data_IF_295318977516
#
_entry.id   IF_295318977516
#
_cell.length_a   1.000
_cell.length_b   1.000
_cell.length_c   1.000
_cell.angle_alpha   90.00
_cell.angle_beta   90.00
_cell.angle_gamma   90.00
#
_symmetry.space_group_name_H-M   'P 1'
#
loop_
_entity.id
_entity.type
_entity.pdbx_description
1 polymer ?
#
# COMPACT_ATOMS: atom_id res chain seq x y z
N UNK A 1 -15.35 -27.97 -32.48
CA UNK A 1 -14.39 -26.87 -32.57
C UNK A 1 -12.89 -26.85 -32.61
N UNK A 2 -12.69 -28.10 -31.70
CA UNK A 2 -11.22 -28.36 -31.91
C UNK A 2 -11.18 -29.02 -33.10
N UNK A 3 -11.60 -29.84 -33.65
CA UNK A 3 -11.53 -30.73 -34.83
C UNK A 3 -11.09 -29.62 -35.84
N UNK A 4 -11.94 -28.19 -36.22
CA UNK A 4 -11.76 -27.16 -36.66
C UNK A 4 -10.00 -26.53 -36.65
N UNK A 5 -9.87 -26.63 -35.70
CA UNK A 5 -8.34 -26.12 -35.36
C UNK A 5 -7.20 -27.39 -35.40
N UNK A 6 -7.13 -28.40 -35.29
CA UNK A 6 -6.76 -29.71 -35.86
C UNK A 6 -6.16 -29.21 -37.82
N UNK A 7 -7.36 -28.81 -38.05
CA UNK A 7 -6.97 -28.83 -39.21
C UNK A 7 -6.88 -27.90 -39.84
N UNK A 8 -6.47 -26.44 -39.45
CA UNK A 8 -6.04 -25.47 -39.59
C UNK A 8 -4.61 -25.53 -39.67
N UNK A 9 -3.87 -24.84 -40.38
CA UNK A 9 -2.22 -25.01 -40.03
C UNK A 9 -1.65 -23.67 -38.82
N UNK A 10 -1.00 -23.84 -38.39
CA UNK A 10 -0.41 -22.60 -37.26
C UNK A 10 -0.78 -21.33 -37.90
N UNK A 11 -0.50 -20.22 -37.03
CA UNK A 11 -0.69 -18.87 -37.88
C UNK A 11 0.49 -18.27 -38.71
N UNK A 12 1.26 -18.69 -37.63
CA UNK A 12 2.70 -18.38 -38.47
C UNK A 12 3.22 -19.32 -39.95
N UNK A 13 2.68 -19.86 -40.06
CA UNK A 13 3.04 -20.79 -41.44
C UNK A 13 1.95 -20.25 -42.27
N UNK A 14 0.94 -19.83 -42.08
CA UNK A 14 -0.13 -19.29 -42.70
C UNK A 14 0.66 -18.04 -43.35
N UNK A 15 0.78 -17.26 -42.50
CA UNK A 15 1.20 -15.60 -42.62
C UNK A 15 2.85 -15.82 -43.63
N UNK A 16 3.61 -16.86 -43.23
CA UNK A 16 4.80 -17.03 -44.14
C UNK A 16 4.36 -16.88 -45.33
N UNK A 17 3.42 -18.04 -45.86
CA UNK A 17 3.00 -18.06 -46.87
C UNK A 17 2.19 -17.07 -47.78
N UNK A 18 1.59 -16.23 -47.11
CA UNK A 18 1.54 -14.67 -47.96
C UNK A 18 2.36 -14.01 -48.02
N UNK A 19 3.29 -13.97 -47.18
CA UNK A 19 4.84 -12.86 -46.95
C UNK A 19 5.75 -13.91 -48.70
N UNK A 20 5.61 -15.32 -48.77
CA UNK A 20 5.99 -15.97 -50.16
C UNK A 20 5.03 -15.86 -51.08
N UNK A 21 4.48 -15.43 -51.01
CA UNK A 21 3.21 -14.96 -52.38
C UNK A 21 3.41 -13.67 -52.88
N UNK A 22 3.90 -12.62 -51.68
CA UNK A 22 3.94 -11.38 -52.03
C UNK A 22 5.32 -11.35 -52.72
N UNK A 23 6.28 -12.23 -52.57
CA UNK A 23 7.40 -12.06 -52.98
C UNK A 23 8.53 -11.24 -52.15
N UNK A 24 8.22 -11.26 -50.63
CA UNK A 24 8.58 -10.47 -50.01
C UNK A 24 10.16 -11.54 -48.93
N UNK A 25 9.70 -12.63 -48.92
CA UNK A 25 10.49 -13.31 -48.24
C UNK A 25 10.46 -15.04 -48.53
N UNK A 26 11.45 -15.89 -48.78
CA UNK A 26 11.74 -16.76 -49.40
C UNK A 26 11.49 -18.18 -48.01
N UNK A 27 11.56 -19.32 -48.74
CA UNK A 27 11.37 -20.54 -48.14
C UNK A 27 12.26 -20.78 -47.22
N UNK A 28 13.74 -20.28 -47.83
CA UNK A 28 15.19 -20.81 -46.50
C UNK A 28 15.17 -19.52 -45.56
N UNK A 29 14.81 -18.40 -45.92
CA UNK A 29 14.59 -17.22 -45.10
C UNK A 29 13.50 -17.60 -43.60
N UNK A 30 12.69 -18.14 -44.22
CA UNK A 30 11.70 -18.83 -42.83
C UNK A 30 12.47 -20.17 -42.17
N UNK A 31 13.22 -20.70 -42.95
CA UNK A 31 13.50 -21.84 -42.20
C UNK A 31 14.82 -21.27 -41.46
N UNK A 32 15.57 -20.43 -41.74
CA UNK A 32 16.17 -19.44 -40.69
C UNK A 32 16.17 -19.35 -39.61
N UNK A 33 14.99 -18.19 -39.92
CA UNK A 33 14.31 -17.98 -38.83
C UNK A 33 14.19 -19.24 -38.25
N UNK A 34 13.33 -19.89 -38.39
CA UNK A 34 13.07 -21.04 -36.97
C UNK A 34 14.61 -21.80 -36.68
N UNK A 35 15.30 -21.68 -37.10
CA UNK A 35 16.91 -22.44 -37.26
C UNK A 35 16.94 -21.63 -35.53
N UNK A 36 17.13 -20.12 -36.06
CA UNK A 36 18.01 -19.27 -34.84
C UNK A 36 16.74 -19.62 -34.03
N UNK A 37 15.42 -19.27 -33.66
CA UNK A 37 14.61 -18.82 -32.42
C UNK A 37 15.24 -20.22 -31.69
N UNK A 38 14.86 -21.49 -32.50
CA UNK A 38 15.32 -22.97 -31.60
C UNK A 38 16.55 -22.90 -31.06
N UNK A 39 17.73 -22.54 -31.68
CA UNK A 39 18.71 -22.16 -31.69
C UNK A 39 19.14 -21.26 -30.13
N UNK A 40 18.66 -20.35 -30.01
CA UNK A 40 17.69 -18.80 -29.26
C UNK A 40 17.24 -20.06 -27.82
N UNK A 41 16.41 -20.75 -27.80
CA UNK A 41 15.97 -20.85 -27.27
C UNK A 41 16.60 -22.66 -26.43
N UNK A 42 17.14 -22.86 -26.92
CA UNK A 42 18.27 -24.44 -26.70
C UNK A 42 19.53 -23.84 -25.94
N UNK A 43 19.95 -22.51 -26.02
CA UNK A 43 21.08 -21.54 -25.81
C UNK A 43 20.44 -21.12 -24.22
N UNK A 44 19.23 -20.65 -23.89
CA UNK A 44 18.45 -20.21 -22.81
C UNK A 44 18.22 -21.68 -22.05
N UNK A 45 17.55 -22.41 -22.42
CA UNK A 45 17.53 -24.01 -22.03
C UNK A 45 18.77 -24.75 -21.03
N UNK A 46 19.64 -24.75 -21.64
CA UNK A 46 21.29 -24.73 -21.16
C UNK A 46 22.00 -23.81 -20.53
N UNK A 47 21.67 -22.68 -20.99
CA UNK A 47 22.31 -21.62 -19.46
C UNK A 47 21.42 -21.97 -17.99
N UNK A 48 20.11 -22.02 -18.06
CA UNK A 48 19.13 -22.20 -17.11
C UNK A 48 19.23 -23.55 -16.33
N UNK A 49 20.07 -24.10 -17.05
CA UNK A 49 20.26 -25.75 -16.14
C UNK A 49 21.44 -25.71 -15.57
N UNK A 50 22.42 -24.38 -15.76
CA UNK A 50 23.68 -24.43 -15.36
C UNK A 50 23.60 -23.40 -14.09
N UNK A 51 22.79 -22.42 -14.21
CA UNK A 51 22.82 -21.44 -13.02
C UNK A 51 21.48 -21.97 -12.03
N UNK A 52 21.92 -21.75 -10.84
CA UNK A 52 21.66 -21.44 -9.23
C UNK A 52 20.58 -20.92 -9.52
N UNK A 53 19.12 -20.83 -9.52
CA UNK A 53 18.11 -19.91 -9.53
C UNK A 53 18.70 -19.05 -8.38
N UNK A 54 18.60 -18.10 -8.50
CA UNK A 54 18.79 -16.89 -7.14
C UNK A 54 17.68 -16.02 -7.38
N UNK A 55 16.80 -16.26 -6.68
CA UNK A 55 15.28 -15.82 -6.56
C UNK A 55 15.43 -14.31 -6.28
N UNK A 56 15.48 -13.49 -7.54
CA UNK A 56 15.49 -11.98 -7.40
C UNK A 56 13.89 -11.87 -5.95
N UNK A 57 14.27 -10.60 -5.28
CA UNK A 57 13.76 -9.96 -4.82
C UNK A 57 11.98 -10.09 -5.20
N UNK A 58 11.10 -10.36 -4.48
CA UNK A 58 9.55 -10.47 -5.02
C UNK A 58 9.74 -9.31 -5.93
N UNK A 59 8.87 -9.37 -7.21
CA UNK A 59 8.58 -8.27 -8.16
C UNK A 59 8.25 -6.94 -7.30
N UNK A 60 8.55 -5.86 -6.87
CA UNK A 60 8.23 -4.93 -6.07
C UNK A 60 8.43 -4.68 -5.04
N UNK A 61 9.77 -5.35 -4.41
CA UNK A 61 10.24 -5.21 -3.31
C UNK A 61 11.85 -5.42 -3.37
N UNK A 62 12.03 -4.71 -4.89
CA UNK A 62 13.63 -4.54 -5.13
C UNK A 62 14.49 -3.67 -4.26
N UNK A 63 13.45 -2.41 -4.05
CA UNK A 63 14.11 -1.27 -3.47
C UNK A 63 13.86 -1.22 -1.81
N UNK A 64 13.10 -2.44 -1.55
CA UNK A 64 12.95 -2.41 0.42
C UNK A 64 14.29 -2.66 0.75
N UNK A 65 14.46 -1.83 1.65
CA UNK A 65 15.51 -2.28 2.61
C UNK A 65 15.39 -2.27 4.11
N UNK A 66 16.46 -3.02 4.72
CA UNK A 66 15.61 -3.90 5.85
C UNK A 66 14.55 -4.68 6.38
N UNK A 67 13.62 -5.23 4.71
CA UNK A 67 12.75 -6.08 4.91
C UNK A 67 12.96 -7.81 4.53
N UNK A 68 13.27 -8.00 5.49
CA UNK A 68 13.74 -9.67 5.02
C UNK A 68 12.08 -10.52 5.59
N UNK A 69 12.42 -11.93 4.91
CA UNK A 69 11.47 -12.89 5.22
C UNK A 69 11.38 -13.94 6.33
N UNK A 70 12.85 -13.38 7.26
CA UNK A 70 13.19 -14.08 8.04
C UNK A 70 12.25 -13.79 9.63
N UNK A 71 11.66 -14.44 9.96
CA UNK A 71 10.61 -13.93 11.66
C UNK A 71 11.48 -14.65 12.66
N UNK A 72 11.49 -13.63 13.67
CA UNK A 72 11.74 -14.28 14.96
C UNK A 72 10.93 -14.03 15.94
N UNK A 73 10.91 -14.69 17.19
CA UNK A 73 9.86 -14.85 18.01
C UNK A 73 10.33 -13.31 19.38
N UNK A 74 11.15 -12.64 19.03
CA UNK A 74 11.70 -11.89 19.64
C UNK A 74 11.07 -10.29 19.82
N UNK A 75 10.81 -9.96 20.70
CA UNK A 75 9.92 -8.87 21.34
C UNK A 75 10.46 -7.36 20.88
N UNK A 76 10.05 -6.86 20.14
CA UNK A 76 10.66 -5.70 19.32
C UNK A 76 10.41 -4.21 20.29
N UNK A 77 11.25 -3.37 20.85
CA UNK A 77 10.62 -2.18 21.66
C UNK A 77 10.18 -1.65 20.52
N UNK A 78 8.73 -1.25 21.58
CA UNK A 78 8.08 -0.11 20.86
C UNK A 78 7.69 1.05 21.63
N UNK A 79 8.26 0.78 22.94
CA UNK A 79 7.90 1.93 23.77
C UNK A 79 8.39 3.43 23.36
N UNK A 80 7.70 4.52 23.80
CA UNK A 80 7.85 5.60 23.28
C UNK A 80 7.65 6.48 24.78
N UNK A 81 8.58 7.43 25.04
CA UNK A 81 8.70 7.92 26.44
C UNK A 81 7.43 8.72 26.21
N UNK A 82 6.77 9.10 28.12
CA UNK A 82 5.60 10.19 27.99
C UNK A 82 5.65 11.16 27.68
N UNK A 83 6.54 11.69 28.03
CA UNK A 83 6.86 13.31 27.57
C UNK A 83 6.72 13.45 25.87
N UNK A 84 7.06 12.32 25.11
CA UNK A 84 6.61 12.37 23.66
C UNK A 84 5.13 12.16 23.49
N UNK A 85 4.40 11.55 24.46
CA UNK A 85 3.44 10.83 23.70
C UNK A 85 2.25 12.21 24.49
N UNK A 86 2.91 12.70 25.47
CA UNK A 86 1.83 13.96 25.92
C UNK A 86 2.07 15.28 24.88
N UNK A 87 3.56 15.45 23.95
CA UNK A 87 3.47 16.32 22.65
C UNK A 87 3.00 15.82 21.58
N UNK A 88 2.88 14.97 20.95
CA UNK A 88 2.25 14.76 20.10
C UNK A 88 0.49 14.51 20.50
N UNK A 89 0.02 14.42 21.41
CA UNK A 89 -1.14 14.32 22.17
C UNK A 89 -1.70 15.55 21.65
N UNK A 90 -1.07 16.43 22.50
CA UNK A 90 -1.48 18.44 22.76
C UNK A 90 -1.57 18.62 20.75
N UNK A 91 -0.52 18.45 20.03
CA UNK A 91 -0.54 18.94 18.75
C UNK A 91 -2.06 17.97 18.01
N UNK A 92 -2.13 17.01 18.00
CA UNK A 92 -3.34 16.24 17.68
C UNK A 92 -4.74 16.59 18.35
N UNK A 93 -4.75 17.45 19.51
CA UNK A 93 -6.01 17.58 19.83
C UNK A 93 -5.91 19.36 19.97
N UNK A 94 -5.17 20.08 19.27
CA UNK A 94 -5.02 21.40 18.46
C UNK A 94 -5.94 21.46 17.21
N UNK A 95 -6.88 22.11 17.20
CA UNK A 95 -7.86 22.32 15.89
C UNK A 95 -7.93 24.02 15.50
N UNK A 96 -7.83 24.16 13.95
CA UNK A 96 -7.48 24.98 13.74
C UNK A 96 -8.50 26.24 13.80
N UNK A 97 -7.69 27.88 14.51
CA UNK A 97 -8.61 29.12 14.57
C UNK A 97 -10.14 28.97 13.60
N UNK A 98 -10.92 28.82 13.86
CA UNK A 98 -12.41 29.21 13.01
C UNK A 98 -12.98 27.89 12.84
N UNK A 99 -12.09 26.88 13.18
CA UNK A 99 -12.64 25.35 13.48
C UNK A 99 -14.00 24.73 14.44
N UNK A 100 -15.12 24.53 13.85
CA UNK A 100 -16.19 24.31 15.36
C UNK A 100 -16.20 23.07 15.82
N UNK A 101 -16.04 22.52 16.42
CA UNK A 101 -16.36 20.88 16.84
C UNK A 101 -17.56 20.92 17.29
N UNK A 102 -18.26 19.72 17.10
CA UNK A 102 -19.05 19.36 17.95
C UNK A 102 -19.46 18.82 19.11
N UNK A 103 -19.96 19.45 19.86
CA UNK A 103 -19.81 19.52 21.73
C UNK A 103 -19.35 18.09 22.06
N UNK A 104 -19.99 16.92 21.83
CA UNK A 104 -20.00 15.56 22.25
C UNK A 104 -18.28 14.65 21.91
N UNK A 105 -18.03 15.64 20.88
CA UNK A 105 -16.79 15.24 19.90
C UNK A 105 -15.46 15.94 20.75
N UNK A 106 -15.82 17.15 21.29
CA UNK A 106 -14.43 17.79 22.14
C UNK A 106 -14.44 17.29 23.54
N UNK A 107 -15.63 16.78 23.96
CA UNK A 107 -16.26 16.08 25.54
C UNK A 107 -14.99 15.05 25.21
N UNK A 108 -15.51 13.86 24.52
CA UNK A 108 -14.36 12.70 24.20
C UNK A 108 -12.59 13.04 23.93
N UNK A 109 -12.36 14.10 22.89
CA UNK A 109 -11.06 14.34 23.10
C UNK A 109 -10.65 15.01 24.40
N UNK A 110 -11.27 15.86 24.94
CA UNK A 110 -10.86 16.39 26.56
C UNK A 110 -10.55 14.86 27.29
N UNK A 111 -11.62 14.28 27.59
CA UNK A 111 -11.37 13.50 28.22
C UNK A 111 -10.29 11.94 27.66
N UNK A 112 -9.64 12.23 26.25
CA UNK A 112 -8.69 11.47 26.36
C UNK A 112 -7.25 12.14 26.72
N UNK A 113 -7.39 13.33 26.38
CA UNK A 113 -6.16 14.43 26.98
C UNK A 113 -6.18 13.99 28.67
N UNK A 114 -7.04 14.09 29.42
CA UNK A 114 -7.05 13.90 30.99
C UNK A 114 -6.78 12.40 31.31
N UNK A 115 -7.29 11.45 30.36
CA UNK A 115 -6.74 10.07 30.91
C UNK A 115 -5.01 9.91 30.63
N UNK A 116 -4.40 10.68 29.23
CA UNK A 116 -3.07 10.46 28.61
C UNK A 116 -2.75 11.18 29.98
N UNK A 117 -2.58 12.59 30.69
CA UNK A 117 -2.35 12.98 31.38
C UNK A 117 -2.14 12.53 32.98
N UNK A 118 -3.17 11.84 33.35
CA UNK A 118 -3.22 10.53 34.50
C UNK A 118 -2.40 9.15 34.68
N UNK A 119 -1.88 9.47 33.41
CA UNK A 119 -1.27 8.03 32.96
C UNK A 119 -2.16 6.50 32.88
N UNK A 120 -3.68 6.57 32.85
CA UNK A 120 -4.54 5.91 33.49
C UNK A 120 -5.74 5.59 32.83
N UNK A 121 -6.73 5.19 32.47
CA UNK A 121 -7.68 4.96 31.60
C UNK A 121 -7.99 5.30 30.18
N UNK A 122 -6.81 5.44 29.35
CA UNK A 122 -6.59 5.25 28.32
C UNK A 122 -7.57 4.67 27.37
N UNK A 123 -8.11 4.91 26.24
CA UNK A 123 -9.18 4.14 25.58
C UNK A 123 -8.63 3.70 24.39
N UNK A 124 -8.96 2.70 24.10
CA UNK A 124 -8.33 2.34 22.50
C UNK A 124 -7.78 3.10 21.55
N UNK A 125 -9.23 3.94 20.84
CA UNK A 125 -9.07 4.76 19.94
C UNK A 125 -7.84 5.77 20.44
N UNK A 126 -7.99 6.69 21.62
CA UNK A 126 -6.44 7.33 22.29
C UNK A 126 -5.23 6.71 22.20
N UNK A 127 -5.44 5.28 22.48
CA UNK A 127 -4.28 4.74 22.11
C UNK A 127 -3.65 4.40 20.74
N UNK A 128 -4.68 4.16 19.89
CA UNK A 128 -4.75 3.67 18.22
C UNK A 128 -4.32 5.04 17.82
N UNK A 129 -4.67 6.04 18.35
CA UNK A 129 -4.34 7.44 17.75
C UNK A 129 -2.69 7.94 18.31
N UNK A 130 -2.20 7.59 19.70
CA UNK A 130 -1.28 8.20 19.64
C UNK A 130 -0.24 7.30 18.86
N UNK A 131 -0.40 5.68 18.59
CA UNK A 131 0.55 4.84 17.87
C UNK A 131 0.66 5.64 16.60
N UNK A 132 -0.38 6.51 15.49
CA UNK A 132 0.07 6.44 14.57
C UNK A 132 0.43 8.10 14.45
N UNK A 133 0.32 8.72 15.83
CA UNK A 133 1.05 9.68 15.99
C UNK A 133 2.70 9.91 15.77
N UNK A 134 3.23 9.19 16.70
CA UNK A 134 4.72 8.59 16.68
C UNK A 134 5.10 8.02 15.31
N UNK A 135 4.71 7.19 15.18
CA UNK A 135 4.73 6.80 13.63
C UNK A 135 4.95 7.93 12.70
N UNK A 136 3.83 8.34 12.54
CA UNK A 136 4.26 9.34 11.38
C UNK A 136 5.23 10.57 11.95
N UNK A 137 5.29 10.71 13.28
CA UNK A 137 6.61 11.86 13.60
C UNK A 137 7.69 11.35 12.89
N UNK A 138 7.93 9.66 13.40
CA UNK A 138 9.16 8.70 13.09
C UNK A 138 9.18 8.59 11.49
N UNK A 139 8.46 9.70 10.54
CA UNK A 139 8.72 9.19 9.29
C UNK A 139 8.08 7.92 8.57
N UNK A 140 6.81 7.30 8.62
CA UNK A 140 6.30 6.27 8.60
C UNK A 140 4.90 6.79 8.24
N UNK A 141 5.04 6.90 6.71
CA UNK A 141 3.12 7.15 6.57
C UNK A 141 2.43 6.00 6.68
N UNK A 142 1.08 6.43 7.00
CA UNK A 142 0.04 5.29 7.20
C UNK A 142 -1.17 5.90 6.24
N UNK A 143 -1.72 4.36 5.93
CA UNK A 143 -2.91 4.77 5.27
C UNK A 143 -4.05 3.94 5.91
N UNK A 144 -5.11 4.37 6.24
CA UNK A 144 -6.18 3.72 6.81
C UNK A 144 -7.53 3.80 5.63
N UNK A 145 -8.12 2.67 5.50
CA UNK A 145 -9.06 2.71 4.54
C UNK A 145 -10.31 1.35 4.51
N UNK A 146 -11.28 2.18 4.86
CA UNK A 146 -12.50 0.84 4.72
C UNK A 146 -13.89 2.00 4.98
N UNK A 147 -14.65 1.46 5.18
CA UNK A 147 -15.98 1.45 5.05
C UNK A 147 -16.32 2.53 6.65
N UNK A 148 -16.47 3.77 6.64
CA UNK A 148 -17.11 4.74 7.74
C UNK A 148 -15.45 4.95 8.98
N UNK A 149 -14.46 4.58 8.11
CA UNK A 149 -12.70 4.34 8.46
C UNK A 149 -12.66 5.91 9.28
N UNK A 150 -12.75 6.96 8.79
CA UNK A 150 -12.78 8.00 9.32
C UNK A 150 -13.21 8.61 11.11
N UNK A 151 -14.89 7.81 10.72
CA UNK A 151 -14.98 8.32 12.38
C UNK A 151 -14.63 6.57 12.83
N UNK A 152 -15.07 6.10 12.08
CA UNK A 152 -15.17 4.51 13.21
C UNK A 152 -17.06 4.51 12.84
N UNK A 153 -17.02 2.84 12.43
CA UNK A 153 -18.39 2.37 12.92
C UNK A 153 -18.78 2.38 14.34
N UNK A 154 -18.11 2.32 15.27
CA UNK A 154 -18.57 2.99 16.81
C UNK A 154 -18.90 4.44 17.30
N UNK A 155 -18.22 5.11 15.77
CA UNK A 155 -18.18 6.12 16.95
C UNK A 155 -17.27 6.96 17.37
N UNK A 156 -15.56 5.98 17.41
CA UNK A 156 -14.46 5.74 18.27
C UNK A 156 -13.58 6.56 17.62
N UNK A 157 -12.99 6.21 16.51
CA UNK A 157 -12.14 6.91 16.25
C UNK A 157 -12.17 8.52 15.97
N UNK A 158 -12.74 9.10 15.31
CA UNK A 158 -12.24 10.68 15.11
C UNK A 158 -11.33 10.98 14.02
N UNK A 159 -10.25 10.07 13.54
CA UNK A 159 -9.71 10.56 13.07
C UNK A 159 -9.61 11.62 11.90
N UNK A 160 -10.74 12.26 11.21
CA UNK A 160 -11.11 13.72 10.84
C UNK A 160 -12.38 13.81 11.05
N UNK A 161 -11.85 15.21 11.65
CA UNK A 161 -13.11 16.00 12.48
C UNK A 161 -13.77 16.62 11.57
N UNK A 162 -15.34 16.52 11.42
CA UNK A 162 -15.86 17.57 10.75
C UNK A 162 -16.75 18.91 11.48
N UNK A 163 -16.24 19.85 10.43
CA UNK A 163 -17.01 21.37 11.46
C UNK A 163 -18.62 21.24 10.96
N UNK A 164 -19.53 21.78 11.97
CA UNK A 164 -20.90 21.28 11.89
C UNK A 164 -21.22 22.81 11.00
N UNK A 165 -20.73 23.32 11.05
CA UNK A 165 -21.32 24.89 10.52
C UNK A 165 -20.95 25.01 8.74
N UNK A 166 -19.63 24.44 8.58
CA UNK A 166 -19.05 24.88 7.20
C UNK A 166 -18.73 23.31 6.22
N UNK A 167 -18.88 22.30 7.24
CA UNK A 167 -18.82 20.86 6.63
C UNK A 167 -17.49 21.04 6.17
N UNK A 168 -16.20 21.58 6.60
CA UNK A 168 -14.81 21.44 6.56
C UNK A 168 -14.55 20.34 7.35
N UNK A 169 -13.39 19.94 6.42
CA UNK A 169 -12.84 18.61 6.98
C UNK A 169 -11.46 18.58 7.78
N UNK A 170 -11.20 18.56 8.71
CA UNK A 170 -9.63 18.45 9.52
C UNK A 170 -9.37 17.40 9.96
N UNK A 171 -8.44 16.61 9.61
CA UNK A 171 -7.75 15.36 10.20
C UNK A 171 -6.49 15.88 11.08
N UNK A 172 -6.27 15.70 12.16
CA UNK A 172 -5.50 16.08 13.47
C UNK A 172 -4.14 15.37 13.34
N UNK A 173 -4.08 14.28 12.90
CA UNK A 173 -3.50 13.39 12.59
C UNK A 173 -2.01 13.85 11.57
N UNK A 174 -2.50 14.63 10.34
CA UNK A 174 -1.68 15.41 9.64
C UNK A 174 -0.80 16.19 9.93
N UNK A 175 -1.27 16.92 11.24
CA UNK A 175 -0.70 18.02 11.62
C UNK A 175 1.05 17.66 12.11
N UNK A 176 0.99 16.14 12.81
CA UNK A 176 2.41 15.72 13.26
C UNK A 176 3.24 14.80 11.87
N UNK A 177 2.31 15.26 10.96
CA UNK A 177 3.08 14.17 9.53
C UNK A 177 4.08 15.38 9.03
N UNK A 178 5.56 14.89 9.05
CA UNK A 178 6.57 15.83 8.14
C UNK A 178 6.89 15.88 6.77
N UNK A 179 6.43 16.12 5.85
CA UNK A 179 6.57 15.72 4.67
C UNK A 179 8.63 15.09 4.34
N UNK A 180 8.24 14.10 3.94
CA UNK A 180 7.87 13.50 2.75
C UNK A 180 6.21 12.70 3.49
N UNK A 181 6.13 12.40 4.35
CA UNK A 181 5.50 11.47 5.04
C UNK A 181 3.92 12.07 5.50
N UNK A 182 2.75 10.96 5.59
CA UNK A 182 1.60 11.10 5.24
C UNK A 182 0.44 10.24 5.78
N UNK A 183 -0.40 11.07 6.44
CA UNK A 183 -1.54 10.44 6.53
C UNK A 183 -2.55 10.70 6.27
N UNK A 184 -3.07 9.05 4.97
CA UNK A 184 -3.92 9.14 4.61
C UNK A 184 -5.46 8.63 4.89
N UNK A 185 -6.22 8.89 5.23
CA UNK A 185 -7.64 8.29 6.03
C UNK A 185 -8.97 8.48 4.99
N UNK A 186 -9.42 7.27 4.51
CA UNK A 186 -10.49 7.10 3.25
C UNK A 186 -11.47 6.42 3.98
N UNK A 187 -12.78 6.37 3.62
CA UNK A 187 -14.15 5.96 3.84
C UNK A 187 -14.11 5.33 2.25
N UNK A 188 -13.96 3.65 2.21
CA UNK A 188 -14.08 3.24 0.78
C UNK A 188 -15.44 3.32 0.17
N UNK A 189 -15.69 2.59 -0.62
CA UNK A 189 -16.94 2.33 -1.29
C UNK A 189 -17.31 0.79 -0.05
N UNK A 190 -18.48 0.51 -0.52
CA UNK A 190 -19.32 -0.83 -0.17
C UNK A 190 -18.76 -2.02 -0.56
N UNK A 191 -17.53 -2.02 -0.45
CA UNK A 191 -16.96 -3.46 -1.15
C UNK A 191 -15.55 -3.46 -0.47
N UNK A 192 -15.51 -5.03 -0.28
CA UNK A 192 -13.97 -5.86 0.88
C UNK A 192 -13.23 -6.33 -0.38
N UNK A 193 -13.90 -6.30 -1.66
CA UNK A 193 -13.07 -7.19 -2.84
C UNK A 193 -12.02 -5.52 -3.68
#
# INVERSE_FOLDING_TARGET
MVERIRQRPPVHELYAETLMADGLITKAQVQEIRTEILATLERAHRAARERTCVLSPAPGFQDAQGIGGDYHHESVDTGVGDSRLLDLAQRIHQVPAGFTIHSKLQRILQRRMEALIAGQGIDWAGAEALAFATLLAEGTSIRLSGEDSRRGTFSQRHSVLIDPNTEGHFAPLQTVAQPPTQFRVYDSMLSEF
#
